data_IF_709839007998
#
_entry.id   IF_709839007998
#
_cell.length_a   1.000
_cell.length_b   1.000
_cell.length_c   1.000
_cell.angle_alpha   90.00
_cell.angle_beta   90.00
_cell.angle_gamma   90.00
#
_symmetry.space_group_name_H-M   'P 1'
#
loop_
_entity.id
_entity.type
_entity.pdbx_description
1 polymer ?
#
# COMPACT_ATOMS: atom_id res chain seq x y z
N UNK A 1 37.47 1.02 -22.43
CA UNK A 1 37.40 1.51 -20.99
C UNK A 1 36.35 1.71 -20.77
N UNK A 2 34.61 1.30 -20.59
CA UNK A 2 33.63 1.71 -20.02
C UNK A 2 32.96 1.05 -18.92
N UNK A 3 33.04 1.11 -17.80
CA UNK A 3 32.77 0.19 -16.68
C UNK A 3 31.35 -0.15 -16.62
N UNK A 4 31.37 -1.85 -16.51
CA UNK A 4 29.76 -2.62 -16.39
C UNK A 4 29.09 -1.86 -15.90
N UNK A 5 27.91 -2.22 -16.42
CA UNK A 5 26.36 -1.88 -15.41
C UNK A 5 26.42 -3.13 -15.16
N UNK A 6 26.11 -3.29 -13.65
CA UNK A 6 25.21 -4.54 -12.82
C UNK A 6 24.54 -4.86 -13.57
N UNK A 7 24.59 -6.40 -13.41
CA UNK A 7 23.74 -7.72 -13.66
C UNK A 7 22.44 -7.17 -13.08
N UNK A 8 21.47 -7.34 -13.99
CA UNK A 8 19.56 -8.01 -13.53
C UNK A 8 20.00 -9.44 -13.19
N UNK A 9 20.16 -9.82 -11.95
CA UNK A 9 19.62 -10.77 -11.47
C UNK A 9 18.85 -11.41 -11.99
N UNK A 10 18.87 -12.72 -12.66
CA UNK A 10 17.62 -13.65 -13.38
C UNK A 10 17.57 -14.69 -12.32
N UNK A 11 16.39 -14.66 -11.75
CA UNK A 11 15.74 -15.85 -10.89
C UNK A 11 14.29 -16.19 -12.26
N UNK A 12 14.96 -17.25 -12.49
CA UNK A 12 14.19 -18.67 -13.87
C UNK A 12 13.11 -19.27 -12.86
N UNK A 13 12.22 -19.02 -13.24
CA UNK A 13 10.69 -19.65 -13.42
C UNK A 13 9.73 -19.35 -14.33
N UNK A 14 9.38 -20.41 -14.79
CA UNK A 14 8.23 -19.93 -16.15
C UNK A 14 6.91 -20.48 -15.44
N UNK A 15 6.20 -19.63 -14.79
CA UNK A 15 4.79 -19.78 -14.90
C UNK A 15 4.14 -18.53 -14.23
N UNK A 16 3.33 -17.61 -14.60
CA UNK A 16 2.47 -16.76 -14.50
C UNK A 16 3.80 -15.24 -14.81
N UNK A 17 3.84 -14.86 -16.01
CA UNK A 17 3.57 -13.04 -16.20
C UNK A 17 2.46 -12.36 -16.00
N UNK A 18 2.11 -12.55 -14.76
CA UNK A 18 1.23 -11.14 -14.14
C UNK A 18 2.44 -10.29 -13.88
N UNK A 19 2.45 -8.50 -14.45
CA UNK A 19 3.54 -8.26 -14.41
C UNK A 19 3.51 -7.81 -12.69
N UNK A 20 3.14 -8.13 -11.83
CA UNK A 20 2.64 -7.57 -10.64
C UNK A 20 4.34 -6.89 -9.91
N UNK A 21 4.07 -5.55 -10.35
CA UNK A 21 5.12 -4.63 -9.60
C UNK A 21 5.20 -4.94 -7.99
N UNK A 22 6.30 -5.97 -7.66
CA UNK A 22 6.39 -6.41 -5.82
C UNK A 22 6.43 -4.80 -5.23
N UNK A 23 5.53 -4.59 -4.46
CA UNK A 23 6.03 -3.44 -3.34
C UNK A 23 7.17 -3.86 -2.65
N UNK A 24 8.15 -2.98 -3.12
CA UNK A 24 9.77 -3.10 -2.15
C UNK A 24 9.70 -2.15 -0.78
N UNK A 25 8.87 -2.21 0.26
CA UNK A 25 8.41 -0.86 1.52
C UNK A 25 8.91 -2.30 2.25
N UNK A 26 9.63 -1.00 3.19
CA UNK A 26 10.38 -1.73 4.58
C UNK A 26 8.83 -2.32 6.02
N UNK A 27 7.85 -1.47 5.45
CA UNK A 27 6.73 -1.71 6.08
C UNK A 27 6.44 -3.15 6.37
N UNK A 28 6.44 -4.04 7.44
CA UNK A 28 6.16 -5.41 7.19
C UNK A 28 4.16 -5.59 7.45
N UNK A 29 3.60 -4.81 7.84
CA UNK A 29 2.10 -4.81 7.96
C UNK A 29 1.44 -4.27 6.41
N UNK A 30 1.06 -5.51 6.18
CA UNK A 30 0.36 -5.17 4.90
C UNK A 30 -0.95 -5.89 4.82
N UNK A 31 -1.94 -5.27 4.57
CA UNK A 31 -3.38 -5.64 5.09
C UNK A 31 -4.22 -5.09 3.90
N UNK A 32 -4.93 -6.20 3.23
CA UNK A 32 -5.36 -5.96 1.56
C UNK A 32 -6.68 -5.66 2.30
N UNK A 33 -7.24 -4.91 1.29
CA UNK A 33 -8.52 -3.86 1.81
C UNK A 33 -9.02 -3.42 -0.22
N UNK A 34 -9.88 -2.96 0.95
CA UNK A 34 -10.44 -2.00 -0.59
C UNK A 34 -11.40 -1.19 -0.06
N UNK A 35 -11.40 0.05 -0.61
CA UNK A 35 -11.45 1.64 -0.41
C UNK A 35 -12.83 1.73 -0.73
N UNK A 36 -13.98 2.20 1.03
CA UNK A 36 -14.85 1.97 1.03
C UNK A 36 -15.58 3.69 0.88
N UNK A 37 -14.77 4.28 1.37
CA UNK A 37 -15.07 6.07 0.51
C UNK A 37 -13.63 6.98 1.33
N UNK A 38 -13.92 8.01 0.29
CA UNK A 38 -12.41 9.06 0.03
C UNK A 38 -13.29 10.42 0.70
N UNK A 39 -12.62 10.79 2.05
CA UNK A 39 -13.43 12.11 2.19
C UNK A 39 -11.76 13.37 2.13
N UNK A 40 -12.10 14.13 1.18
CA UNK A 40 -10.98 14.98 0.78
C UNK A 40 -10.95 16.23 1.39
N UNK A 41 -10.02 16.20 2.52
CA UNK A 41 -9.65 17.86 3.04
C UNK A 41 -8.99 18.75 2.24
N UNK A 42 -8.55 19.86 2.60
CA UNK A 42 -7.53 20.91 1.98
C UNK A 42 -6.22 20.38 2.10
N UNK A 43 -5.77 19.56 2.88
CA UNK A 43 -4.00 19.56 3.45
C UNK A 43 -4.37 17.79 3.69
N UNK A 44 -5.19 17.05 4.78
CA UNK A 44 -5.15 16.06 5.08
C UNK A 44 -7.07 15.15 4.31
N UNK A 45 -6.60 14.13 3.41
CA UNK A 45 -8.11 12.76 3.29
C UNK A 45 -7.64 12.03 4.00
N UNK A 46 -9.12 11.84 4.44
CA UNK A 46 -9.00 10.60 4.92
C UNK A 46 -9.67 9.18 4.12
N UNK A 47 -9.03 8.33 4.20
CA UNK A 47 -9.66 7.31 3.68
C UNK A 47 -9.92 6.19 4.22
N UNK A 48 -11.22 5.47 4.24
CA UNK A 48 -12.16 4.33 4.52
C UNK A 48 -11.44 2.71 4.04
N UNK A 49 -10.72 2.41 4.55
CA UNK A 49 -10.44 0.61 3.52
C UNK A 49 -11.18 -0.40 4.71
N UNK A 50 -12.11 -0.83 3.27
CA UNK A 50 -12.65 -2.03 4.26
C UNK A 50 -12.27 -3.56 3.90
N UNK A 51 -11.72 -4.23 5.07
CA UNK A 51 -10.53 -5.16 5.31
C UNK A 51 -11.04 -6.45 5.21
N UNK A 52 -12.35 -7.00 5.70
CA UNK A 52 -13.11 -7.61 5.49
C UNK A 52 -13.64 -8.37 7.13
N UNK A 53 -14.64 -9.00 7.30
CA UNK A 53 -15.00 -9.71 8.56
C UNK A 53 -16.00 -8.93 9.08
N UNK A 54 -16.20 -7.63 8.58
CA UNK A 54 -17.07 -6.20 9.26
C UNK A 54 -16.15 -5.12 9.79
N UNK A 55 -14.64 -5.20 9.26
CA UNK A 55 -13.97 -3.95 10.08
C UNK A 55 -13.31 -3.17 8.96
N UNK A 56 -13.14 -2.18 9.54
CA UNK A 56 -12.78 -1.05 8.44
C UNK A 56 -11.12 -0.53 9.63
N UNK A 57 -10.19 -0.18 8.70
CA UNK A 57 -9.48 0.71 8.79
C UNK A 57 -9.83 2.26 8.24
N UNK A 58 -9.06 3.06 9.15
CA UNK A 58 -9.10 4.32 8.61
C UNK A 58 -8.00 5.21 8.47
N UNK A 59 -7.24 5.79 7.37
CA UNK A 59 -6.02 6.45 7.04
C UNK A 59 -6.46 7.46 6.66
N UNK A 60 -5.15 8.60 7.21
CA UNK A 60 -5.29 9.91 7.04
C UNK A 60 -3.83 9.88 6.24
N UNK A 61 -3.97 10.40 5.22
CA UNK A 61 -2.99 11.02 4.31
C UNK A 61 -3.06 12.06 3.55
N UNK A 62 -2.03 12.73 3.26
CA UNK A 62 -1.76 14.14 2.23
C UNK A 62 -2.77 14.10 1.33
N UNK A 63 -3.75 14.99 0.72
CA UNK A 63 -4.32 15.11 0.08
C UNK A 63 -3.66 14.87 -2.01
N UNK A 64 -2.33 15.59 -1.32
CA UNK A 64 -1.72 15.39 -2.56
C UNK A 64 -0.90 13.93 -2.87
N UNK A 65 -1.16 13.03 -1.85
CA UNK A 65 -0.47 11.69 -2.04
C UNK A 65 -1.75 10.98 -2.56
N UNK A 66 -3.06 11.38 -1.95
CA UNK A 66 -4.29 10.74 -1.89
C UNK A 66 -4.63 10.63 -3.92
N UNK A 67 -4.58 11.57 -4.08
CA UNK A 67 -4.22 12.05 -5.64
C UNK A 67 -3.67 11.75 -6.70
N UNK A 68 -1.86 11.28 -6.30
CA UNK A 68 -0.92 11.05 -6.67
C UNK A 68 -0.93 9.42 -7.28
N UNK A 69 -1.68 8.79 -5.99
CA UNK A 69 -2.02 7.48 -6.45
C UNK A 69 -3.30 7.39 -7.04
N UNK A 70 -4.37 8.08 -7.05
CA UNK A 70 -5.17 8.09 -7.67
C UNK A 70 -6.41 7.23 -7.26
N UNK A 71 -6.43 7.33 -5.92
CA UNK A 71 -7.33 6.19 -5.27
C UNK A 71 -9.06 6.88 -5.96
N UNK A 72 -9.82 5.80 -5.37
CA UNK A 72 -10.78 5.67 -5.77
C UNK A 72 -11.81 5.08 -5.00
N UNK A 73 -12.91 5.41 -4.73
CA UNK A 73 -14.07 4.46 -4.09
C UNK A 73 -14.07 3.07 -5.14
N UNK A 74 -13.86 1.98 -4.14
CA UNK A 74 -13.90 0.91 -4.64
C UNK A 74 -12.92 0.07 -5.15
N UNK A 75 -11.66 0.72 -4.74
CA UNK A 75 -10.32 0.45 -5.66
C UNK A 75 -9.70 -1.04 -4.44
N UNK A 76 -8.91 -1.66 -5.00
CA UNK A 76 -8.07 -2.49 -4.45
C UNK A 76 -6.89 -1.66 -3.66
N UNK A 77 -6.70 -1.71 -2.42
CA UNK A 77 -5.70 -1.04 -1.81
C UNK A 77 -4.82 -1.83 -0.54
N UNK A 78 -4.06 -1.61 -0.23
CA UNK A 78 -3.11 -2.23 0.79
C UNK A 78 -2.54 -1.12 1.44
N UNK A 79 -3.80 -1.41 2.97
CA UNK A 79 -3.20 -0.90 4.18
C UNK A 79 -2.26 -0.95 4.77
N UNK A 80 -0.81 -0.01 4.44
CA UNK A 80 0.50 -0.39 5.02
C UNK A 80 0.58 0.60 6.18
N UNK A 81 1.00 -0.38 7.40
CA UNK A 81 1.55 0.08 8.63
C UNK A 81 3.22 -0.07 8.74
N UNK A 82 3.67 0.45 9.11
CA UNK A 82 5.28 0.25 9.86
C UNK A 82 5.07 -0.19 11.16
N UNK A 83 6.08 -1.08 11.13
CA UNK A 83 5.93 -2.15 12.41
C UNK A 83 6.29 -1.56 13.66
N UNK A 84 6.86 -0.27 13.60
CA UNK A 84 7.61 0.63 15.24
C UNK A 84 6.32 1.31 15.32
N UNK A 85 5.20 2.00 14.22
CA UNK A 85 4.15 2.25 14.96
C UNK A 85 2.73 1.90 15.28
N UNK A 86 2.87 0.33 15.52
CA UNK A 86 1.76 -0.63 16.03
C UNK A 86 2.41 -0.52 17.29
N UNK A 87 1.08 -0.45 18.43
CA UNK A 87 1.28 -0.42 19.95
C UNK A 87 0.71 -1.61 20.81
N UNK A 88 0.89 -2.18 21.59
CA UNK A 88 0.72 -3.32 22.34
C UNK A 88 -0.01 -3.00 23.37
N UNK A 89 -1.40 -3.30 23.87
CA UNK A 89 -2.28 -3.08 24.88
C UNK A 89 -3.17 -4.27 25.38
N UNK A 90 -2.91 -4.62 26.95
CA UNK A 90 -3.50 -5.35 27.84
C UNK A 90 -4.54 -4.69 28.31
N UNK A 91 -5.54 -5.71 29.10
CA UNK A 91 -6.38 -5.10 29.89
C UNK A 91 -5.99 -5.48 31.44
#
# INVERSE_FOLDING_TARGET
MVKGKPKLSFYTNTVDCVMVKTMKISARNQIAGTVKSIKKGPVSTEVVINIGGGHEMVSSITTHSAESLKLKEGSKVYAVVKASEVMVAVD
#
